data_IF_873176595410
#
_entry.id   IF_873176595410
#
_cell.length_a   1.000
_cell.length_b   1.000
_cell.length_c   1.000
_cell.angle_alpha   90.00
_cell.angle_beta   90.00
_cell.angle_gamma   90.00
#
_symmetry.space_group_name_H-M   'P 1'
#
loop_
_entity.id
_entity.type
_entity.pdbx_description
1 polymer ?
#
# COMPACT_ATOMS: atom_id res chain seq x y z
N UNK A 1 19.30 -6.19 1.14
CA UNK A 1 19.92 -4.51 1.75
C UNK A 1 19.02 -4.02 0.36
N UNK A 2 18.18 -2.77 0.23
CA UNK A 2 17.69 -2.31 -0.56
C UNK A 2 17.33 -1.52 -0.09
N UNK A 3 17.12 -0.27 -1.26
CA UNK A 3 16.48 1.02 -0.87
C UNK A 3 14.77 0.91 -0.27
N UNK A 4 14.23 -0.18 -0.23
CA UNK A 4 12.66 -0.19 0.28
C UNK A 4 12.83 -1.84 1.81
N UNK A 5 13.84 -1.60 1.87
CA UNK A 5 13.90 -2.91 2.86
C UNK A 5 13.65 -2.76 3.87
N UNK A 6 13.20 -1.55 4.46
CA UNK A 6 12.34 -1.27 5.58
C UNK A 6 10.94 -1.02 5.35
N UNK A 7 10.30 -1.51 4.24
CA UNK A 7 9.09 -1.23 3.93
C UNK A 7 8.66 -2.56 3.75
N UNK A 8 7.55 -3.17 5.13
CA UNK A 8 7.38 -4.22 5.18
C UNK A 8 5.44 -4.77 5.13
N UNK A 9 4.69 -3.42 5.71
CA UNK A 9 3.32 -3.19 5.14
C UNK A 9 2.73 -1.73 4.59
N UNK A 10 1.77 -1.97 4.29
CA UNK A 10 0.84 -1.01 4.12
C UNK A 10 1.32 0.47 5.30
N UNK A 11 0.71 0.10 6.57
CA UNK A 11 1.24 0.47 7.78
C UNK A 11 -0.40 1.11 8.02
N UNK A 12 -1.29 0.34 7.29
CA UNK A 12 -2.99 0.70 7.87
C UNK A 12 -3.20 0.23 9.19
N UNK A 13 -4.41 0.67 10.39
CA UNK A 13 -5.17 0.48 11.41
C UNK A 13 -5.93 -0.72 10.67
N UNK A 14 -7.03 -1.37 12.32
CA UNK A 14 -7.74 -2.36 11.52
C UNK A 14 -9.09 -1.30 10.85
N UNK A 15 -9.24 -0.33 10.86
CA UNK A 15 -10.21 0.87 10.23
C UNK A 15 -9.71 0.44 9.07
N UNK A 16 -8.77 0.65 8.48
CA UNK A 16 -8.10 0.39 7.56
C UNK A 16 -7.53 1.99 6.86
N UNK A 17 -7.38 2.47 7.89
CA UNK A 17 -6.96 3.99 8.08
C UNK A 17 -5.15 4.19 7.93
N UNK A 18 -4.81 5.17 7.43
CA UNK A 18 -3.50 5.39 7.22
C UNK A 18 -2.68 5.85 8.50
N UNK A 19 -1.71 4.97 9.35
CA UNK A 19 -1.04 6.32 9.97
C UNK A 19 -0.05 6.89 9.91
N UNK A 20 -0.09 8.23 10.18
CA UNK A 20 0.82 9.11 9.86
C UNK A 20 1.72 9.08 9.71
N UNK A 21 2.57 8.38 10.58
CA UNK A 21 4.08 7.70 10.68
C UNK A 21 4.09 6.14 11.00
N UNK A 22 4.10 5.27 9.75
CA UNK A 22 4.54 3.97 9.56
C UNK A 22 5.14 3.12 8.55
N UNK A 23 6.16 2.45 9.08
CA UNK A 23 6.82 1.24 9.22
C UNK A 23 7.17 1.71 7.17
N UNK A 24 7.94 3.17 7.56
CA UNK A 24 8.80 3.17 6.30
C UNK A 24 8.42 4.02 5.33
N UNK A 25 7.13 3.80 5.09
CA UNK A 25 6.20 4.86 4.16
C UNK A 25 5.48 6.11 4.67
N UNK A 26 5.76 6.99 4.31
CA UNK A 26 5.56 8.51 4.76
C UNK A 26 4.48 8.94 3.81
N UNK A 27 3.30 9.73 4.06
CA UNK A 27 2.62 10.44 2.89
C UNK A 27 1.41 9.03 1.80
N UNK A 28 1.19 9.69 1.11
CA UNK A 28 0.34 8.98 0.53
C UNK A 28 -0.95 7.89 0.93
N UNK A 29 -1.59 8.60 1.67
CA UNK A 29 -2.49 8.42 3.08
C UNK A 29 -3.75 7.73 1.79
N UNK A 30 -4.55 8.44 0.65
CA UNK A 30 -5.10 7.52 -0.09
C UNK A 30 -4.71 6.49 -1.05
N UNK A 31 -3.58 6.37 -1.39
CA UNK A 31 -2.81 5.49 -1.56
C UNK A 31 -3.14 4.18 -0.90
N UNK A 32 -1.90 4.17 0.14
CA UNK A 32 -2.45 3.45 0.87
C UNK A 32 -3.99 2.86 1.40
N UNK A 33 -4.78 3.59 2.05
CA UNK A 33 -6.19 3.49 2.03
C UNK A 33 -6.42 2.44 1.04
N UNK A 34 -6.66 3.26 -0.57
CA UNK A 34 -7.40 2.59 -1.18
C UNK A 34 -6.63 0.62 -1.72
N UNK A 35 -5.48 0.81 -1.82
CA UNK A 35 -4.63 -0.96 -1.73
C UNK A 35 -5.06 -1.78 -0.73
N UNK A 36 -5.45 -0.80 0.49
CA UNK A 36 -5.21 -1.93 1.95
C UNK A 36 -6.84 -2.23 1.84
N UNK A 37 -8.17 -1.29 1.23
CA UNK A 37 -9.37 -1.84 0.50
C UNK A 37 -9.49 -2.92 -0.22
N UNK A 38 -8.45 -2.84 -1.44
CA UNK A 38 -8.28 -3.63 -2.22
C UNK A 38 -7.68 -4.87 -2.15
N UNK A 39 -6.70 -4.86 -0.95
CA UNK A 39 -6.43 -6.31 -0.70
C UNK A 39 -7.56 -7.17 0.39
N UNK A 40 -7.89 -6.09 1.40
CA UNK A 40 -9.12 -7.06 2.09
C UNK A 40 -10.32 -7.61 1.29
N UNK A 41 -10.64 -6.58 -0.02
CA UNK A 41 -11.85 -7.51 -0.76
C UNK A 41 -10.71 -8.93 -1.60
N UNK A 42 -9.71 -8.91 -2.21
CA UNK A 42 -8.80 -10.38 -2.36
C UNK A 42 -8.92 -11.03 -1.42
N UNK A 43 -8.81 -10.69 0.10
CA UNK A 43 -8.29 -11.74 1.22
C UNK A 43 -10.05 -12.04 1.31
N UNK A 44 -11.05 -11.29 1.44
CA UNK A 44 -12.41 -11.72 1.68
C UNK A 44 -13.20 -12.76 0.48
N UNK A 45 -12.62 -12.97 -1.06
CA UNK A 45 -12.72 -13.56 -1.93
C UNK A 45 -13.35 -12.74 -3.03
N UNK A 46 -13.86 -11.71 -2.94
CA UNK A 46 -14.67 -10.73 -3.11
C UNK A 46 -14.81 -10.20 -4.40
N UNK A 47 -13.44 -10.25 -4.78
CA UNK A 47 -12.78 -9.31 -6.05
C UNK A 47 -11.45 -10.66 -6.44
N UNK A 48 -11.65 -10.96 -8.12
CA UNK A 48 -10.65 -11.79 -8.54
C UNK A 48 -10.34 -11.74 -9.84
N UNK A 49 -8.71 -11.79 -10.12
CA UNK A 49 -8.15 -11.29 -11.93
C UNK A 49 -8.23 -9.82 -12.04
N UNK A 50 -8.30 -9.17 -11.05
CA UNK A 50 -8.12 -7.61 -10.94
C UNK A 50 -6.65 -7.23 -10.96
N UNK A 51 -6.11 -6.31 -11.86
CA UNK A 51 -5.08 -5.74 -12.08
C UNK A 51 -4.84 -4.17 -11.44
N UNK A 52 -3.99 -3.83 -10.07
CA UNK A 52 -3.79 -3.09 -9.57
C UNK A 52 -2.49 -1.50 -10.16
N UNK A 53 -3.06 -0.42 -10.49
CA UNK A 53 -1.89 0.17 -11.21
C UNK A 53 -1.67 1.45 -10.47
N UNK A 54 -0.44 1.48 -9.68
CA UNK A 54 -0.14 2.75 -9.28
C UNK A 54 0.90 3.63 -10.08
N UNK A 55 0.07 5.02 -10.25
CA UNK A 55 0.43 5.43 -11.71
C UNK A 55 0.52 7.36 -10.52
N UNK A 56 2.05 7.89 -11.18
CA UNK A 56 2.27 9.02 -10.47
C UNK A 56 4.11 9.29 -10.50
N UNK A 57 3.96 10.86 -10.46
CA UNK A 57 5.54 10.86 -11.00
C UNK A 57 6.77 10.53 -10.10
N UNK A 58 7.72 10.87 -10.79
CA UNK A 58 8.66 9.68 -10.23
C UNK A 58 9.57 10.25 -8.97
N UNK A 59 10.18 9.31 -7.81
CA UNK A 59 9.87 9.44 -6.80
C UNK A 59 8.75 9.66 -5.73
N UNK A 60 7.40 9.51 -6.10
CA UNK A 60 6.31 9.48 -5.20
C UNK A 60 6.01 8.30 -4.41
N UNK A 61 6.85 7.50 -4.67
CA UNK A 61 6.97 6.13 -3.48
C UNK A 61 5.47 4.57 -4.37
N UNK A 62 5.76 4.98 -5.87
CA UNK A 62 4.75 3.90 -6.17
C UNK A 62 5.20 2.75 -6.46
N UNK A 63 6.33 2.11 -5.82
CA UNK A 63 7.46 1.16 -5.86
C UNK A 63 7.12 0.85 -4.25
N UNK A 64 7.37 1.54 -3.76
CA UNK A 64 7.60 1.60 -1.91
C UNK A 64 6.09 1.34 -1.68
N UNK A 65 4.76 1.48 -2.23
CA UNK A 65 3.77 0.93 -2.25
C UNK A 65 3.38 -0.38 -2.47
N UNK A 66 3.72 -0.55 -3.64
CA UNK A 66 3.85 -1.36 -4.41
C UNK A 66 4.09 -3.00 -3.51
N UNK A 67 5.08 -2.50 -3.07
CA UNK A 67 6.11 -3.69 -1.88
C UNK A 67 5.06 -3.90 -0.27
N UNK A 68 4.70 -2.84 -0.20
CA UNK A 68 3.51 -2.81 1.70
C UNK A 68 2.74 -3.67 0.86
N UNK A 69 2.09 -3.68 -0.45
CA UNK A 69 0.99 -4.80 -1.13
C UNK A 69 1.57 -6.26 -0.96
N UNK A 70 2.47 -6.40 -1.32
CA UNK A 70 3.18 -7.93 -1.39
C UNK A 70 3.21 -8.43 -0.18
#
# INVERSE_FOLDING_TARGET
TGIHSHIHSLGLDDQLEPRANSQGIFRQAKARKAAGIILKMVQEGRIAGQVLLFAGPLWTGNTAIALGVS
#
